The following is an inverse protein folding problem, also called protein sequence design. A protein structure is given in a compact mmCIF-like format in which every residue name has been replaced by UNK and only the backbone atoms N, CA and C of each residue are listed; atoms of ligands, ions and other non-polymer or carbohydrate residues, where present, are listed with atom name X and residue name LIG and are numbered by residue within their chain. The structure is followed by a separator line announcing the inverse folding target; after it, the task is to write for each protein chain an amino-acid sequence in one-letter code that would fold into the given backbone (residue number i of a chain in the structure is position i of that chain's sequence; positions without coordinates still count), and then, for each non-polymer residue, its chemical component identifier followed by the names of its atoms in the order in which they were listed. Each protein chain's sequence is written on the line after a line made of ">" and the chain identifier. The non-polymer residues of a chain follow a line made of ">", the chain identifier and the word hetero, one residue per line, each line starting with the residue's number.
data_IF_097163710980
#
_entry.id   IF_097163710980
#
_cell.length_a   1.000
_cell.length_b   1.000
_cell.length_c   1.000
_cell.angle_alpha   90.00
_cell.angle_beta   90.00
_cell.angle_gamma   90.00
#
_symmetry.space_group_name_H-M   'P 1'
#
loop_
_entity.id
_entity.type
_entity.pdbx_description
1 polymer ?
#
# COMPACT_ATOMS: atom_id res chain seq x y z
N UNK A 1 -4.61 37.99 -0.61
CA UNK A 1 -3.63 39.30 -1.36
C UNK A 1 -3.64 38.87 -3.10
N UNK A 2 -3.58 38.03 -3.57
CA UNK A 2 -3.23 37.77 -5.05
C UNK A 2 -4.85 38.20 -5.97
N UNK A 3 -5.67 38.06 -5.17
CA UNK A 3 -6.94 38.64 -5.85
C UNK A 3 -7.05 39.80 -6.29
N UNK A 4 -6.57 40.44 -5.47
CA UNK A 4 -6.36 42.31 -5.83
C UNK A 4 -5.81 42.74 -6.26
N UNK A 5 -4.41 42.17 -6.95
CA UNK A 5 -3.66 42.76 -7.39
C UNK A 5 -3.71 43.24 -8.73
N UNK A 6 -3.56 44.47 -8.91
CA UNK A 6 -3.38 45.14 -10.37
C UNK A 6 -2.26 44.89 -10.83
N UNK A 7 -1.42 43.79 -10.96
CA UNK A 7 -0.23 43.61 -11.48
C UNK A 7 -0.49 42.91 -13.11
N UNK A 8 0.26 43.81 -13.89
CA UNK A 8 -0.35 43.40 -15.61
C UNK A 8 0.44 42.07 -15.68
N UNK A 9 -0.02 41.40 -16.65
CA UNK A 9 0.38 39.80 -17.18
C UNK A 9 1.97 40.04 -16.88
N UNK A 10 2.47 40.88 -17.87
CA UNK A 10 3.98 40.71 -17.93
C UNK A 10 4.84 41.14 -17.23
N UNK A 11 4.44 41.29 -16.08
CA UNK A 11 5.01 41.47 -14.53
C UNK A 11 4.92 40.57 -13.41
N UNK A 12 3.84 39.89 -13.78
CA UNK A 12 3.12 38.69 -13.56
C UNK A 12 3.94 37.54 -13.99
N UNK A 13 4.46 37.21 -15.01
CA UNK A 13 4.98 36.14 -15.52
C UNK A 13 6.45 36.43 -15.56
N UNK A 14 6.81 37.46 -15.26
CA UNK A 14 8.19 38.09 -14.73
C UNK A 14 8.64 37.61 -13.59
N UNK A 15 8.06 37.97 -12.37
CA UNK A 15 7.42 37.31 -11.15
C UNK A 15 7.88 35.95 -10.50
N UNK A 16 6.70 35.47 -11.40
CA UNK A 16 6.79 34.15 -11.32
C UNK A 16 8.21 33.08 -12.13
N UNK A 17 8.49 33.55 -12.86
CA UNK A 17 9.80 33.25 -13.53
C UNK A 17 10.98 33.47 -12.82
N UNK A 18 11.33 34.55 -11.92
CA UNK A 18 11.95 34.46 -11.10
C UNK A 18 11.70 34.33 -9.41
N UNK A 19 10.34 33.79 -9.29
CA UNK A 19 10.28 32.96 -8.11
C UNK A 19 10.60 31.32 -8.74
N UNK A 20 10.31 30.80 -9.91
CA UNK A 20 10.76 29.64 -10.09
C UNK A 20 12.01 29.38 -9.82
N UNK A 21 12.93 30.45 -10.14
CA UNK A 21 14.39 30.61 -10.28
C UNK A 21 15.26 30.65 -8.93
N UNK A 22 14.46 31.36 -8.32
CA UNK A 22 15.20 31.26 -6.38
C UNK A 22 14.43 29.74 -5.85
N UNK A 23 12.76 29.35 -6.29
CA UNK A 23 12.58 27.95 -5.34
C UNK A 23 13.41 26.57 -6.34
N UNK A 24 13.79 26.98 -7.50
CA UNK A 24 15.13 25.81 -8.04
C UNK A 24 16.21 26.25 -7.11
N UNK A 25 17.10 27.55 -6.94
CA UNK A 25 18.09 27.47 -6.06
C UNK A 25 17.62 26.80 -4.44
N UNK A 26 16.81 27.02 -3.99
CA UNK A 26 16.58 26.69 -2.71
C UNK A 26 16.12 25.54 -2.36
N UNK A 27 15.94 24.75 -3.57
CA UNK A 27 15.93 23.20 -3.68
C UNK A 27 17.13 22.77 -3.63
N UNK A 28 18.30 23.24 -4.41
CA UNK A 28 19.73 22.49 -5.04
C UNK A 28 20.48 22.94 -3.69
N UNK A 29 20.33 23.83 -3.33
CA UNK A 29 21.07 24.15 -1.79
C UNK A 29 20.34 23.35 -0.73
N UNK A 30 19.58 22.81 -0.66
CA UNK A 30 19.02 22.17 0.39
C UNK A 30 18.78 20.81 0.23
N UNK A 31 19.70 19.49 0.33
CA UNK A 31 20.06 18.44 -0.07
C UNK A 31 18.53 17.56 0.51
N UNK A 32 17.66 18.00 1.57
CA UNK A 32 16.67 17.09 1.86
C UNK A 32 15.51 17.27 0.69
N UNK A 33 15.57 18.62 0.16
CA UNK A 33 14.09 18.49 -0.61
C UNK A 33 14.90 18.41 -2.08
N UNK A 34 16.00 18.42 -2.45
CA UNK A 34 16.46 17.38 -3.40
C UNK A 34 15.96 16.30 -3.41
N UNK A 35 16.10 15.30 -2.28
CA UNK A 35 16.34 14.12 -1.95
C UNK A 35 14.91 13.79 -2.38
N UNK A 36 13.44 14.62 -1.60
CA UNK A 36 12.32 14.87 -1.97
C UNK A 36 12.02 14.97 -3.17
N UNK A 37 12.32 15.74 -3.98
CA UNK A 37 12.14 15.87 -5.57
C UNK A 37 12.57 15.04 -6.36
N UNK A 38 13.59 14.12 -6.33
CA UNK A 38 13.91 13.04 -6.81
C UNK A 38 12.75 11.66 -6.25
N UNK A 39 12.82 11.80 -5.42
CA UNK A 39 11.54 10.56 -4.82
C UNK A 39 9.97 11.09 -4.94
N UNK A 40 9.95 11.65 -5.10
CA UNK A 40 8.23 12.25 -5.70
C UNK A 40 8.17 11.72 -7.23
N UNK A 41 9.11 12.01 -8.03
CA UNK A 41 9.61 12.13 -9.16
C UNK A 41 8.60 10.31 -9.91
N UNK A 42 9.23 9.27 -8.87
CA UNK A 42 8.42 8.08 -9.06
C UNK A 42 7.03 7.76 -8.73
N UNK A 43 6.51 8.81 -8.24
CA UNK A 43 4.82 8.60 -7.84
C UNK A 43 4.18 9.15 -9.53
N UNK A 44 4.63 9.45 -10.66
CA UNK A 44 4.54 9.13 -11.94
C UNK A 44 4.17 7.87 -12.12
N UNK A 45 5.79 6.90 -11.94
CA UNK A 45 5.56 5.70 -11.75
C UNK A 45 4.00 4.46 -11.34
N UNK A 46 3.55 5.30 -10.36
CA UNK A 46 2.40 5.11 -9.74
C UNK A 46 1.01 5.12 -9.70
N UNK A 47 1.28 6.19 -10.05
CA UNK A 47 0.11 6.84 -10.46
C UNK A 47 -0.52 6.82 -12.03
N UNK A 48 -1.01 6.22 -13.03
CA UNK A 48 -1.38 6.60 -14.21
C UNK A 48 -1.98 8.18 -14.27
N UNK A 49 -1.14 9.47 -14.00
CA UNK A 49 -1.85 10.43 -13.78
C UNK A 49 -2.26 11.10 -15.15
N UNK A 50 -2.51 10.09 -16.33
CA UNK A 50 -2.60 10.76 -18.03
C UNK A 50 -2.18 11.65 -18.48
N UNK A 51 -0.41 11.42 -18.79
CA UNK A 51 0.18 12.42 -19.07
C UNK A 51 1.79 12.74 -18.59
N UNK A 52 2.35 13.58 -18.66
CA UNK A 52 3.83 14.33 -18.24
C UNK A 52 3.30 15.12 -17.23
N UNK A 53 3.18 14.53 -16.31
CA UNK A 53 3.00 15.31 -14.56
C UNK A 53 4.23 15.60 -14.03
N UNK A 54 4.11 16.27 -13.98
CA UNK A 54 5.76 17.77 -12.95
C UNK A 54 5.62 17.34 -11.69
N UNK A 55 6.19 16.47 -10.58
CA UNK A 55 6.04 16.65 -9.32
C UNK A 55 6.61 17.77 -9.10
N UNK A 56 6.58 19.07 -8.68
CA UNK A 56 7.16 20.34 -8.20
C UNK A 56 7.08 20.38 -6.05
N UNK A 57 7.78 20.86 -5.72
CA UNK A 57 8.39 21.33 -4.74
C UNK A 57 8.45 23.32 -4.62
N UNK A 58 7.18 23.15 -3.72
CA UNK A 58 7.41 24.86 -3.83
C UNK A 58 7.55 25.85 -2.65
N UNK A 59 8.90 26.24 -2.55
CA UNK A 59 9.00 26.98 -1.22
C UNK A 59 8.45 28.44 -1.51
N UNK A 60 7.86 28.76 -0.65
CA UNK A 60 7.27 30.61 -0.67
C UNK A 60 7.94 31.21 0.37
N UNK A 61 9.13 32.63 0.30
CA UNK A 61 9.73 32.55 0.89
C UNK A 61 9.21 33.96 1.69
N UNK A 62 8.97 34.40 2.94
CA UNK A 62 9.56 35.52 3.71
C UNK A 62 10.94 35.84 4.61
N UNK A 63 11.04 34.62 5.10
CA UNK A 63 12.51 34.51 5.54
C UNK A 63 12.77 32.65 5.39
N UNK A 64 14.18 32.48 4.91
CA UNK A 64 14.57 30.97 4.95
C UNK A 64 13.67 30.01 6.37
N UNK A 65 13.83 30.27 6.96
CA UNK A 65 12.27 29.62 8.08
C UNK A 65 11.16 29.46 7.43
N UNK A 66 10.58 30.93 7.01
CA UNK A 66 9.15 30.55 7.13
C UNK A 66 9.24 29.98 5.53
N UNK A 67 10.08 30.35 4.82
CA UNK A 67 9.61 29.27 3.66
C UNK A 67 9.91 27.63 3.91
N UNK A 68 10.82 27.06 4.40
CA UNK A 68 10.81 25.98 4.91
C UNK A 68 9.58 25.45 5.49
N UNK A 69 8.72 26.07 6.67
CA UNK A 69 7.51 25.77 7.03
C UNK A 69 6.40 25.89 6.13
N UNK A 70 6.52 26.81 4.99
CA UNK A 70 5.32 26.71 3.74
C UNK A 70 5.47 26.28 2.57
N UNK A 71 6.65 25.34 2.85
CA UNK A 71 6.86 24.38 1.27
C UNK A 71 5.72 23.60 1.39
N UNK A 72 5.25 23.72 -0.33
CA UNK A 72 3.86 23.07 -0.77
C UNK A 72 4.19 21.89 -1.46
N UNK A 73 4.07 20.96 -1.85
CA UNK A 73 3.93 20.08 -2.84
C UNK A 73 2.86 20.19 -3.47
N UNK A 74 3.04 20.15 -4.93
CA UNK A 74 2.17 20.19 -6.08
C UNK A 74 2.52 19.03 -6.60
N UNK A 75 1.82 18.58 -7.82
CA UNK A 75 1.90 17.84 -8.81
C UNK A 75 1.12 19.02 -10.00
N UNK A 76 1.97 18.57 -11.00
CA UNK A 76 1.37 19.46 -12.64
C UNK A 76 0.78 18.05 -13.64
N UNK A 77 -0.64 18.56 -13.90
CA UNK A 77 -1.21 17.61 -14.76
C UNK A 77 -0.44 17.76 -15.78
N UNK A 78 -0.97 16.62 -16.92
CA UNK A 78 -1.23 16.45 -18.20
C UNK A 78 -1.24 18.05 -18.81
N UNK A 79 -2.05 19.12 -18.93
CA UNK A 79 -2.49 20.07 -19.38
C UNK A 79 -1.60 21.57 -18.62
N UNK A 80 -0.91 20.96 -17.93
CA UNK A 80 0.49 21.95 -17.46
C UNK A 80 -0.15 22.69 -16.05
N UNK A 81 -1.00 22.57 -15.48
CA UNK A 81 -2.08 23.24 -14.00
C UNK A 81 -1.40 22.25 -13.03
N UNK A 82 -0.66 23.43 -12.02
CA UNK A 82 -0.06 22.64 -10.82
C UNK A 82 -1.18 22.73 -10.17
N UNK A 83 -1.52 21.74 -9.03
CA UNK A 83 -2.68 21.48 -7.99
C UNK A 83 -1.59 21.21 -6.60
N UNK A 84 -1.68 21.45 -5.98
CA UNK A 84 -1.28 21.40 -4.57
C UNK A 84 -1.91 19.77 -4.30
N UNK A 85 -0.83 19.30 -3.54
CA UNK A 85 -1.29 18.04 -2.97
C UNK A 85 -2.76 17.93 -2.62
N UNK A 86 -2.80 18.32 -1.54
CA UNK A 86 -4.44 18.51 -0.90
C UNK A 86 -5.58 18.76 -1.75
N UNK A 87 -5.31 18.99 -3.12
CA UNK A 87 -6.34 19.08 -4.40
C UNK A 87 -6.70 18.09 -5.12
N UNK A 88 -5.81 16.61 -5.10
CA UNK A 88 -6.11 15.63 -5.75
C UNK A 88 -6.69 14.50 -4.96
N UNK A 89 -7.06 13.69 -5.77
CA UNK A 89 -7.71 12.27 -5.36
C UNK A 89 -6.99 11.75 -3.68
N UNK A 90 -7.68 11.56 -2.54
CA UNK A 90 -7.24 10.90 -1.84
C UNK A 90 -5.82 9.64 -1.85
N UNK A 91 -6.42 8.83 -2.86
CA UNK A 91 -5.55 7.90 -3.33
C UNK A 91 -3.74 8.52 -3.97
N UNK A 92 -4.41 9.49 -4.30
CA UNK A 92 -2.61 9.94 -4.61
C UNK A 92 -1.86 10.94 -3.69
N UNK A 93 -2.92 11.45 -2.45
CA UNK A 93 -2.45 12.30 -1.21
C UNK A 93 -1.87 11.24 -0.58
N UNK A 94 -2.25 10.23 -0.15
CA UNK A 94 -1.76 8.84 0.81
C UNK A 94 -0.50 8.40 -0.05
N UNK A 95 -0.22 8.50 -0.87
CA UNK A 95 1.28 8.10 -1.68
C UNK A 95 2.14 8.98 -1.71
N UNK A 96 1.94 9.86 -1.71
CA UNK A 96 2.61 11.24 -1.98
C UNK A 96 3.06 11.17 0.12
N UNK A 97 2.33 11.20 0.80
CA UNK A 97 2.68 11.02 1.82
C UNK A 97 3.62 9.86 2.42
N UNK A 98 3.23 8.81 1.83
CA UNK A 98 4.41 7.93 1.94
C UNK A 98 5.16 7.95 1.52
N UNK A 99 5.31 8.49 0.66
CA UNK A 99 6.89 8.87 -0.49
C UNK A 99 7.32 9.84 -0.02
N UNK A 100 6.86 10.58 0.55
CA UNK A 100 7.86 12.01 1.32
C UNK A 100 7.94 11.42 2.68
N UNK A 101 7.63 10.16 3.51
CA UNK A 101 8.04 9.57 4.90
C UNK A 101 9.46 9.31 4.40
N UNK A 102 9.28 8.15 2.73
CA UNK A 102 10.47 7.73 2.92
C UNK A 102 11.58 8.33 2.59
N UNK A 103 11.62 9.21 1.46
CA UNK A 103 12.43 10.21 1.88
C UNK A 103 12.85 11.15 2.93
N UNK A 104 11.96 11.04 3.92
CA UNK A 104 12.29 11.74 5.10
C UNK A 104 13.38 11.17 5.94
N UNK A 105 12.82 9.81 5.90
CA UNK A 105 13.74 8.51 6.45
C UNK A 105 15.23 7.96 6.14
N UNK A 106 15.40 8.13 4.89
CA UNK A 106 16.65 8.35 4.23
C UNK A 106 17.16 9.14 4.25
N UNK A 107 16.90 10.58 4.25
CA UNK A 107 17.55 11.84 4.69
C UNK A 107 17.92 11.80 5.92
N UNK A 108 17.59 11.27 6.86
CA UNK A 108 17.72 11.14 8.80
C UNK A 108 18.75 10.36 8.93
N UNK A 109 18.23 8.78 8.01
CA UNK A 109 19.63 7.89 8.14
C UNK A 109 20.72 8.53 7.74
N UNK A 110 21.27 9.00 6.18
CA UNK A 110 21.82 9.29 5.56
C UNK A 110 22.66 10.55 6.88
N UNK A 111 21.86 11.51 7.71
CA UNK A 111 22.61 12.22 8.30
C UNK A 111 23.17 11.91 9.73
N UNK A 112 22.49 10.45 10.30
CA UNK A 112 22.63 10.09 11.13
C UNK A 112 24.51 8.79 11.23
N UNK A 113 25.29 8.85 9.97
CA UNK A 113 26.13 8.12 9.66
C UNK A 113 26.89 8.67 10.75
N UNK A 114 27.35 7.18 11.73
CA UNK A 114 28.41 7.30 13.00
C UNK A 114 27.44 6.87 14.21
N UNK A 115 26.41 6.97 14.03
CA UNK A 115 25.70 6.07 15.50
C UNK A 115 25.28 5.00 15.20
N UNK A 116 25.13 3.76 15.71
CA UNK A 116 24.84 2.56 15.70
C UNK A 116 23.85 2.34 15.01
N UNK A 117 23.59 1.48 13.79
CA UNK A 117 22.18 0.90 13.09
C UNK A 117 21.34 1.10 14.27
N UNK A 118 20.52 2.52 14.16
CA UNK A 118 19.09 2.13 14.72
C UNK A 118 18.43 2.03 13.47
N UNK A 119 17.40 0.60 12.90
CA UNK A 119 16.62 0.49 12.04
C UNK A 119 15.10 1.39 12.48
N UNK A 120 14.47 2.41 11.83
CA UNK A 120 12.96 2.33 12.09
C UNK A 120 11.61 1.39 12.07
N UNK A 121 10.98 1.64 12.91
CA UNK A 121 9.75 0.88 12.91
C UNK A 121 8.83 1.40 12.43
N UNK A 122 8.14 1.19 11.25
CA UNK A 122 7.16 1.67 10.34
C UNK A 122 5.75 1.14 11.17
N UNK A 123 5.06 1.94 11.33
CA UNK A 123 3.69 1.49 11.43
C UNK A 123 2.75 2.17 10.52
N UNK A 124 2.04 1.28 9.67
CA UNK A 124 1.01 1.61 8.50
C UNK A 124 -0.45 1.36 9.16
N UNK A 125 -1.48 1.97 9.08
CA UNK A 125 -2.87 1.49 8.78
C UNK A 125 -3.46 2.09 7.66
N UNK A 126 -4.39 0.83 7.21
CA UNK A 126 -4.89 0.88 5.59
C UNK A 126 -4.00 1.67 4.74
N UNK A 127 -2.76 1.43 4.25
CA UNK A 127 -2.18 2.30 3.54
C UNK A 127 -2.64 2.08 1.87
N UNK A 128 -3.41 1.13 1.60
CA UNK A 128 -4.01 0.89 0.17
C UNK A 128 -5.54 1.99 0.70
N UNK A 129 -6.12 2.49 1.37
CA UNK A 129 -7.14 3.55 1.27
C UNK A 129 -7.57 4.14 0.41
N UNK A 130 -8.11 4.25 -0.22
CA UNK A 130 -8.46 4.89 -1.55
C UNK A 130 -7.93 4.69 -2.59
N UNK A 131 -6.78 3.59 -2.79
CA UNK A 131 -6.67 3.38 -4.18
C UNK A 131 -7.26 2.51 -4.71
N UNK A 132 -6.83 2.29 -6.43
CA UNK A 132 -7.44 1.51 -6.95
C UNK A 132 -6.59 -0.09 -6.99
N UNK A 133 -7.34 -0.99 -7.31
CA UNK A 133 -6.37 -2.13 -6.81
C UNK A 133 -4.97 -2.68 -7.47
N UNK A 134 -5.18 -1.74 -8.74
CA UNK A 134 -3.61 -1.98 -9.55
C UNK A 134 -2.37 -0.85 -8.90
N UNK A 135 -3.19 0.09 -8.35
CA UNK A 135 -2.10 1.03 -7.68
C UNK A 135 -1.49 -0.19 -6.18
N UNK A 136 -2.81 -0.37 -5.20
CA UNK A 136 -1.95 -1.26 -4.18
C UNK A 136 -1.00 -1.97 -4.62
N UNK A 137 -0.53 -2.87 -5.71
CA UNK A 137 0.43 -3.57 -5.73
C UNK A 137 1.92 -2.87 -6.19
N UNK A 138 1.50 -1.48 -6.65
CA UNK A 138 2.62 -0.90 -6.75
C UNK A 138 2.96 -0.17 -5.48
N UNK A 139 1.97 0.00 -4.51
CA UNK A 139 2.24 0.68 -3.26
C UNK A 139 2.79 -0.66 -2.50
N UNK A 140 2.95 -2.09 -2.78
CA UNK A 140 3.51 -2.76 -1.57
C UNK A 140 4.80 -2.60 -2.05
N UNK A 141 5.38 -2.51 -3.32
CA UNK A 141 6.92 -2.01 -4.10
C UNK A 141 7.44 -0.94 -3.09
N UNK A 142 6.34 -0.26 -2.87
CA UNK A 142 7.80 1.23 -2.13
C UNK A 142 7.63 0.87 -0.95
N UNK A 143 6.07 0.29 -0.23
CA UNK A 143 6.45 0.17 0.98
C UNK A 143 7.23 -1.19 1.55
N UNK A 144 7.57 -2.05 0.97
CA UNK A 144 8.74 -2.65 0.84
C UNK A 144 10.18 -2.24 0.91
N UNK A 145 10.66 -1.23 -0.06
CA UNK A 145 11.64 -0.75 -0.42
C UNK A 145 11.87 0.35 0.75
N UNK A 146 11.07 0.82 1.78
CA UNK A 146 11.51 1.41 2.86
C UNK A 146 12.29 0.79 4.37
N UNK A 147 13.28 1.37 4.24
CA UNK A 147 14.39 0.78 5.07
C UNK A 147 13.25 0.56 6.66
N UNK A 148 13.86 -0.46 7.44
CA UNK A 148 13.37 -0.53 8.97
C UNK A 148 12.69 -1.86 8.55
N UNK A 149 11.61 -1.75 9.92
CA UNK A 149 10.58 -3.50 10.39
C UNK A 149 9.29 -2.40 9.96
N UNK A 150 8.53 -3.13 9.17
CA UNK A 150 7.34 -2.72 8.79
C UNK A 150 6.50 -3.49 9.70
N UNK A 151 5.03 -3.01 9.96
CA UNK A 151 3.59 -3.44 10.72
C UNK A 151 2.59 -2.69 10.28
N UNK A 152 1.77 -3.39 9.47
CA UNK A 152 1.13 -3.16 8.45
C UNK A 152 -0.18 -3.43 9.21
N UNK A 153 -1.85 -2.88 9.26
CA UNK A 153 -2.88 -3.33 9.58
C UNK A 153 -3.47 -3.12 7.32
N UNK A 154 -4.16 -4.46 7.19
CA UNK A 154 -4.85 -3.88 6.30
C UNK A 154 -5.95 -4.63 6.23
N UNK A 155 -7.06 -4.28 5.22
CA UNK A 155 -8.55 -5.58 5.03
C UNK A 155 -8.10 -5.31 3.25
N UNK A 156 -7.06 -5.56 3.12
CA UNK A 156 -7.04 -5.46 1.02
C UNK A 156 -6.35 -6.97 1.19
N UNK A 157 -7.10 -7.56 0.75
CA UNK A 157 -6.62 -8.84 -0.52
C UNK A 157 -5.84 -8.71 -1.56
N UNK A 158 -5.73 -7.99 -2.01
CA UNK A 158 -4.53 -7.19 -3.06
C UNK A 158 -3.16 -6.62 -2.20
N UNK A 159 -3.52 -6.37 -1.28
CA UNK A 159 -2.04 -6.18 -0.59
C UNK A 159 -1.59 -7.78 0.07
N UNK A 160 -2.23 -8.44 0.76
CA UNK A 160 -1.95 -9.36 0.96
C UNK A 160 -1.53 -10.60 0.35
N UNK A 161 -1.51 -10.34 -0.71
CA UNK A 161 -1.11 -11.26 -2.16
C UNK A 161 0.08 -10.79 -2.62
N UNK A 162 0.23 -10.22 -2.35
CA UNK A 162 1.96 -9.71 -2.66
C UNK A 162 2.86 -9.98 -1.43
N UNK A 163 2.47 -9.69 -0.27
CA UNK A 163 3.13 -10.14 1.21
C UNK A 163 3.48 -11.64 1.25
N UNK A 164 4.73 -12.39 1.63
CA UNK A 164 5.16 -13.51 2.01
C UNK A 164 3.92 -14.04 2.86
N UNK A 165 3.59 -14.86 2.84
CA UNK A 165 2.95 -15.73 3.73
C UNK A 165 3.26 -16.12 5.27
N UNK A 166 4.78 -16.13 5.32
CA UNK A 166 5.21 -15.89 7.16
C UNK A 166 5.28 -14.32 7.57
N UNK A 167 4.91 -13.81 6.80
CA UNK A 167 4.73 -12.25 7.47
C UNK A 167 3.18 -11.84 7.77
N UNK A 168 2.36 -12.65 7.49
CA UNK A 168 0.80 -12.82 7.85
C UNK A 168 0.59 -13.25 9.12
N UNK A 169 0.02 -12.00 9.63
CA UNK A 169 -0.62 -12.06 10.96
C UNK A 169 -1.73 -11.89 11.11
N UNK A 170 -2.71 -13.13 11.15
CA UNK A 170 -4.41 -13.10 11.35
C UNK A 170 -4.69 -12.85 12.62
N UNK A 171 -5.53 -11.73 13.03
CA UNK A 171 -5.77 -11.28 14.06
C UNK A 171 -7.21 -12.02 13.69
N UNK A 172 -7.83 -12.69 15.05
CA UNK A 172 -9.15 -13.28 15.01
C UNK A 172 -9.78 -13.52 16.46
N UNK A 173 -10.75 -13.77 16.68
CA UNK A 173 -11.45 -13.70 17.98
C UNK A 173 -11.82 -15.33 17.86
N UNK A 174 -11.92 -15.86 19.05
CA UNK A 174 -11.90 -17.88 19.27
C UNK A 174 -12.24 -17.31 21.17
N UNK A 175 -13.55 -18.43 21.46
CA UNK A 175 -14.49 -18.07 22.37
C UNK A 175 -14.07 -17.06 23.46
N UNK A 176 -14.46 -15.94 23.20
CA UNK A 176 -14.15 -14.37 23.99
C UNK A 176 -12.67 -13.84 23.77
N UNK A 177 -11.71 -14.39 23.08
CA UNK A 177 -9.99 -13.98 23.61
C UNK A 177 -10.14 -13.68 22.41
N UNK A 178 -9.09 -12.84 21.83
CA UNK A 178 -8.39 -12.83 20.42
C UNK A 178 -6.92 -13.21 21.02
N UNK A 179 -6.67 -14.22 19.52
CA UNK A 179 -5.31 -14.92 18.92
C UNK A 179 -5.11 -13.80 17.84
N UNK A 180 -3.65 -14.60 17.71
CA UNK A 180 -3.24 -14.49 16.50
C UNK A 180 -3.23 -15.91 15.86
N UNK A 181 -2.77 -15.94 14.62
CA UNK A 181 -2.45 -17.19 13.66
C UNK A 181 -1.34 -16.70 12.98
N UNK A 182 -0.26 -17.72 12.33
CA UNK A 182 0.64 -16.91 11.58
C UNK A 182 1.40 -18.46 10.99
N UNK A 183 1.46 -18.62 9.61
CA UNK A 183 2.37 -19.61 9.33
C UNK A 183 4.24 -19.59 9.46
N UNK A 184 3.80 -20.42 10.57
CA UNK A 184 5.76 -20.01 10.96
C UNK A 184 6.97 -20.79 9.56
N UNK A 185 8.09 -19.82 9.36
CA UNK A 185 9.09 -20.92 8.40
C UNK A 185 8.91 -22.03 8.80
N UNK A 186 8.93 -23.14 7.88
CA UNK A 186 8.83 -24.26 7.62
C UNK A 186 7.72 -25.12 7.88
N UNK A 187 6.73 -24.53 8.29
CA UNK A 187 5.29 -25.81 8.28
C UNK A 187 4.81 -25.92 7.13
N UNK A 188 5.01 -25.48 5.80
CA UNK A 188 4.91 -25.56 4.60
C UNK A 188 6.60 -25.90 3.94
N UNK A 189 6.06 -26.98 3.42
CA UNK A 189 7.58 -27.17 2.40
C UNK A 189 7.15 -26.22 0.83
N UNK A 190 8.50 -25.88 0.62
CA UNK A 190 9.06 -24.92 -0.40
C UNK A 190 8.19 -25.01 -1.61
N UNK A 191 8.18 -26.31 -1.67
CA UNK A 191 6.45 -26.44 -2.68
C UNK A 191 5.39 -26.45 -2.61
N UNK A 192 5.02 -26.81 -1.73
CA UNK A 192 3.59 -26.66 -0.94
C UNK A 192 3.09 -24.95 -0.41
N UNK A 193 4.43 -24.11 0.08
CA UNK A 193 4.22 -22.55 0.21
C UNK A 193 3.99 -22.13 -1.24
N UNK A 194 4.77 -22.34 -2.33
CA UNK A 194 4.42 -21.87 -3.86
C UNK A 194 3.38 -22.30 -4.52
N UNK A 195 2.34 -23.50 -4.17
CA UNK A 195 0.64 -23.60 -4.37
C UNK A 195 0.15 -22.57 -3.68
N UNK A 196 0.23 -22.51 -2.53
CA UNK A 196 -0.22 -22.01 -1.27
C UNK A 196 -0.11 -20.39 -1.55
N UNK A 197 0.71 -19.62 -2.18
CA UNK A 197 1.31 -18.39 -2.60
C UNK A 197 0.21 -18.04 -3.88
N UNK A 198 0.37 -19.25 -4.88
CA UNK A 198 -0.23 -18.96 -6.34
C UNK A 198 -2.00 -19.23 -5.75
N UNK A 199 -2.04 -20.11 -5.24
CA UNK A 199 -3.92 -19.75 -4.76
C UNK A 199 -4.07 -18.41 -3.86
N UNK A 200 -3.21 -18.02 -2.98
CA UNK A 200 -3.62 -16.33 -2.24
C UNK A 200 -3.59 -15.22 -3.18
N UNK A 201 -2.60 -15.71 -4.57
CA UNK A 201 -3.05 -14.52 -5.72
C UNK A 201 -4.17 -14.95 -6.26
N UNK A 202 -4.09 -16.48 -6.51
CA UNK A 202 -5.47 -16.52 -7.76
C UNK A 202 -6.83 -15.99 -7.00
N UNK A 203 -7.04 -16.08 -5.57
CA UNK A 203 -8.13 -15.51 -5.00
C UNK A 203 -8.10 -14.27 -4.53
N UNK A 204 -6.80 -13.62 -5.08
CA UNK A 204 -6.05 -11.68 -4.39
C UNK A 204 -6.21 -12.23 -2.82
N UNK A 205 -6.16 -12.75 -2.32
CA UNK A 205 -5.91 -13.08 -1.02
C UNK A 205 -6.81 -12.61 0.10
N UNK A 206 -8.48 -12.85 -0.64
CA UNK A 206 -9.60 -12.68 0.35
C UNK A 206 -9.85 -14.42 1.07
N UNK A 207 -9.12 -15.41 0.89
CA UNK A 207 -9.27 -16.58 2.12
C UNK A 207 -8.97 -16.14 3.64
N UNK A 208 -7.68 -15.03 3.46
CA UNK A 208 -7.63 -14.86 5.04
C UNK A 208 -8.59 -13.97 5.43
N UNK A 209 -9.76 -13.20 5.32
CA UNK A 209 -10.52 -13.19 5.71
C UNK A 209 -11.85 -14.10 6.40
N UNK A 210 -11.57 -14.91 5.85
CA UNK A 210 -12.82 -16.11 5.84
C UNK A 210 -12.66 -16.65 7.19
N UNK A 211 -13.95 -17.07 7.87
CA UNK A 211 -14.16 -17.35 9.01
C UNK A 211 -13.92 -19.35 8.83
N UNK A 212 -14.42 -19.63 7.42
CA UNK A 212 -14.49 -20.79 7.75
C UNK A 212 -13.75 -21.00 5.77
N UNK A 213 -13.22 -22.35 5.87
CA UNK A 213 -12.75 -22.69 4.66
C UNK A 213 -13.69 -24.09 4.48
N UNK A 214 -14.18 -24.32 3.38
CA UNK A 214 -15.10 -25.43 3.01
C UNK A 214 -14.52 -26.69 1.69
N UNK A 215 -13.37 -27.23 2.08
CA UNK A 215 -12.28 -27.61 0.91
C UNK A 215 -13.20 -28.99 -0.08
N UNK A 216 -13.25 -28.08 -1.55
CA UNK A 216 -13.52 -29.06 -2.79
C UNK A 216 -12.81 -29.63 -3.37
N UNK A 217 -12.49 -30.55 -4.14
CA UNK A 217 -11.58 -30.86 -5.05
C UNK A 217 -11.32 -29.88 -5.92
N UNK A 218 -12.32 -29.35 -6.88
CA UNK A 218 -12.38 -28.68 -7.89
C UNK A 218 -13.18 -27.60 -8.15
N UNK A 219 -13.62 -27.35 -9.07
CA UNK A 219 -14.47 -26.09 -9.11
C UNK A 219 -15.85 -26.50 -9.50
N UNK A 220 -16.12 -27.71 -9.90
CA UNK A 220 -17.42 -28.09 -9.76
C UNK A 220 -18.32 -28.53 -8.06
N UNK A 221 -17.31 -28.79 -7.32
CA UNK A 221 -17.41 -28.64 -5.69
C UNK A 221 -17.72 -27.35 -4.98
N UNK A 222 -16.80 -26.30 -5.23
CA UNK A 222 -17.57 -24.89 -5.22
C UNK A 222 -18.30 -24.35 -5.43
N UNK A 223 -18.96 -25.01 -6.49
CA UNK A 223 -20.24 -24.28 -7.55
C UNK A 223 -21.19 -24.99 -7.02
N UNK A 224 -20.96 -26.65 -6.54
CA UNK A 224 -22.02 -27.27 -5.62
C UNK A 224 -22.50 -27.09 -4.27
N UNK A 225 -21.62 -25.92 -3.48
CA UNK A 225 -21.40 -25.29 -2.76
C UNK A 225 -22.44 -24.30 -2.69
N UNK A 226 -22.21 -23.71 -3.33
CA UNK A 226 -22.76 -22.16 -3.62
C UNK A 226 -24.40 -22.30 -3.75
N UNK A 227 -24.89 -23.23 -4.69
CA UNK A 227 -25.89 -23.70 -5.35
C UNK A 227 -26.80 -24.90 -4.09
N UNK A 228 -26.13 -25.42 -3.35
CA UNK A 228 -26.97 -26.14 -2.22
C UNK A 228 -26.90 -25.05 -1.08
N UNK A 229 -26.04 -24.42 -0.47
CA UNK A 229 -26.27 -23.20 0.39
C UNK A 229 -27.74 -22.37 -0.19
N UNK A 230 -27.99 -21.83 -1.36
CA UNK A 230 -28.69 -21.02 -2.21
C UNK A 230 -30.35 -22.18 -1.59
N UNK A 231 -30.12 -23.23 -2.03
CA UNK A 231 -31.38 -23.75 -2.00
C UNK A 231 -31.77 -24.31 -0.32
N UNK A 232 -30.61 -24.38 1.09
CA UNK A 232 -31.19 -24.54 1.69
C UNK A 232 -31.33 -22.92 2.55
N UNK A 233 -31.51 -21.75 1.84
CA UNK A 233 -31.59 -20.38 2.41
C UNK A 233 -30.29 -20.17 2.97
N UNK A 234 -28.69 -20.93 2.44
CA UNK A 234 -27.77 -20.26 3.52
C UNK A 234 -27.24 -19.25 2.57
N UNK A 235 -27.14 -18.16 3.46
CA UNK A 235 -25.71 -17.32 3.15
C UNK A 235 -24.21 -17.60 3.52
N UNK A 236 -23.30 -17.89 2.49
CA UNK A 236 -22.16 -18.51 3.06
C UNK A 236 -21.54 -17.22 2.86
N UNK A 237 -21.65 -15.97 2.51
CA UNK A 237 -20.66 -14.62 2.65
C UNK A 237 -20.91 -14.40 3.52
N UNK A 238 -22.61 -13.83 4.24
CA UNK A 238 -22.65 -13.78 5.55
C UNK A 238 -22.20 -14.58 6.91
N UNK A 239 -22.20 -15.84 6.21
CA UNK A 239 -21.56 -16.98 7.44
C UNK A 239 -20.10 -16.76 7.54
N UNK A 240 -19.36 -15.89 6.31
CA UNK A 240 -17.65 -15.53 6.29
C UNK A 240 -17.22 -17.20 5.98
N UNK A 241 -17.92 -17.89 4.88
CA UNK A 241 -17.51 -19.55 4.47
C UNK A 241 -17.10 -19.19 3.24
N UNK A 242 -15.82 -19.61 2.81
CA UNK A 242 -15.49 -19.37 1.29
C UNK A 242 -14.75 -21.18 1.44
N UNK A 243 -15.60 -20.92 -0.42
CA UNK A 243 -15.30 -22.30 -0.71
C UNK A 243 -13.79 -22.19 -1.49
N UNK A 244 -12.96 -23.31 -1.50
CA UNK A 244 -11.48 -23.05 -2.09
C UNK A 244 -11.05 -24.74 -2.26
N UNK A 245 -10.83 -24.70 -3.40
CA UNK A 245 -10.27 -25.49 -4.53
C UNK A 245 -8.86 -26.40 -3.67
N UNK A 246 -8.68 -27.59 -3.81
CA UNK A 246 -7.25 -28.07 -3.21
C UNK A 246 -6.79 -29.01 -4.18
N UNK A 247 -7.35 -28.56 -5.73
CA UNK A 247 -7.17 -29.67 -6.83
C UNK A 247 -5.19 -29.44 -7.25
N UNK A 248 -4.40 -28.22 -6.49
CA UNK A 248 -3.23 -28.30 -6.85
C UNK A 248 -2.67 -29.17 -5.94
N UNK A 249 -2.83 -29.94 -5.45
CA UNK A 249 -1.88 -30.17 -3.98
C UNK A 249 -2.33 -31.38 -3.26
N UNK A 250 -1.50 -32.20 -2.28
CA UNK A 250 -1.97 -33.19 -1.15
C UNK A 250 -2.67 -31.76 -0.77
N UNK A 251 -4.11 -32.67 -0.30
CA UNK A 251 -5.08 -31.60 0.94
C UNK A 251 -4.29 -31.53 2.13
N UNK A 252 -3.21 -31.94 2.88
CA UNK A 252 -2.51 -31.58 3.76
C UNK A 252 -2.07 -30.55 4.67
N UNK A 253 -1.48 -30.04 3.08
CA UNK A 253 -0.77 -28.43 3.47
C UNK A 253 -2.08 -27.39 3.02
N UNK A 254 -2.95 -27.21 3.16
CA UNK A 254 -4.33 -26.71 3.94
C UNK A 254 -4.67 -27.17 5.62
N UNK A 255 -4.85 -28.19 5.82
CA UNK A 255 -5.03 -28.71 7.29
C UNK A 255 -3.83 -27.82 7.82
N UNK A 256 -2.68 -28.03 7.40
CA UNK A 256 -1.26 -27.30 7.97
C UNK A 256 -1.28 -25.40 7.90
N UNK A 257 -1.77 -25.16 7.04
CA UNK A 257 -2.26 -23.86 6.78
C UNK A 257 -3.04 -23.02 7.93
N UNK A 258 -4.56 -23.68 7.55
CA UNK A 258 -5.16 -23.43 7.88
C UNK A 258 -5.44 -23.25 9.67
N UNK A 259 -4.62 -24.40 10.15
CA UNK A 259 -4.30 -24.89 11.71
C UNK A 259 -3.53 -23.72 12.17
N UNK A 260 -2.71 -23.47 11.83
CA UNK A 260 -1.61 -22.42 11.70
C UNK A 260 -2.12 -20.93 11.82
N UNK A 261 -3.16 -20.75 10.49
CA UNK A 261 -4.10 -19.29 10.45
C UNK A 261 -5.27 -19.04 11.33
N UNK A 262 -5.46 -20.35 12.27
CA UNK A 262 -6.62 -20.52 12.81
C UNK A 262 -7.88 -20.03 12.58
N UNK A 263 -8.54 -20.60 11.00
CA UNK A 263 -9.01 -20.64 9.87
C UNK A 263 -9.78 -21.99 10.46
N UNK A 264 -11.30 -22.38 10.79
CA UNK A 264 -11.84 -22.88 10.61
C UNK A 264 -12.05 -23.75 8.80
N UNK A 265 -12.09 -24.68 9.14
CA UNK A 265 -11.94 -25.69 7.31
C UNK A 265 -13.03 -27.37 7.20
N UNK A 266 -13.74 -27.57 6.54
CA UNK A 266 -14.35 -28.43 6.40
C UNK A 266 -13.89 -29.31 5.13
N UNK A 267 -14.16 -30.43 4.70
CA UNK A 267 -13.86 -31.01 3.34
C UNK A 267 -14.81 -32.05 3.18
N UNK A 268 -15.53 -31.89 1.76
CA UNK A 268 -15.68 -32.75 0.92
C UNK A 268 -15.06 -33.96 0.32
N UNK A 269 -14.66 -34.89 1.44
CA UNK A 269 -14.17 -36.40 0.87
C UNK A 269 -15.02 -36.89 -0.54
N UNK A 270 -14.21 -37.18 -1.93
CA UNK A 270 -14.52 -38.07 -2.50
C UNK A 270 -14.89 -38.98 -1.97
#
# INVERSE_FOLDING_TARGET
>A
FVKNSQIDETTKADIEKQLETINAQIIEAHGTFKGVREHLGKVQELVALGGQDVVSVDAVPARVFDMLNRTQVSIASATGARLPIGRHGEGTQSLTVLMLFDAFLKSELARKQGVKESKPIVALEEPEAHLHPNAVRALWKTIRDIDGQKLIATHSGDLLSEVDLTAIRRIYKSRGKVKVGAVAPGVLDPRDQRKFDFLVRRTRGELFFALCWLLGEGETEAILFAGVAEVLGLDLEKAGVRCVEYRLGDIDYFFDATNALGIVWDCLPD
#
